data_IF_470996370573
#
_entry.id   IF_470996370573
#
_cell.length_a   1.000
_cell.length_b   1.000
_cell.length_c   1.000
_cell.angle_alpha   90.00
_cell.angle_beta   90.00
_cell.angle_gamma   90.00
#
_symmetry.space_group_name_H-M   'P 1'
#
loop_
_entity.id
_entity.type
_entity.pdbx_description
1 polymer ?
#
# COMPACT_ATOMS: atom_id res chain seq x y z
N UNK A 1 -24.52 18.86 63.09
CA UNK A 1 -24.13 19.64 61.84
C UNK A 1 -24.85 18.55 61.04
N UNK A 2 -26.13 19.23 60.40
CA UNK A 2 -26.66 19.22 59.29
C UNK A 2 -26.75 17.79 58.64
N UNK A 3 -28.54 16.78 58.64
CA UNK A 3 -29.81 17.09 58.78
C UNK A 3 -30.07 16.56 57.24
N UNK A 4 -31.48 16.54 57.04
CA UNK A 4 -32.19 16.08 55.99
C UNK A 4 -32.14 15.25 55.22
N UNK A 5 -32.55 13.73 54.86
CA UNK A 5 -34.08 13.58 55.04
C UNK A 5 -34.80 13.49 53.90
N UNK A 6 -35.12 12.57 53.42
CA UNK A 6 -36.78 12.37 52.85
C UNK A 6 -37.15 12.14 51.40
N UNK A 7 -37.61 10.86 51.38
CA UNK A 7 -38.24 10.32 50.13
C UNK A 7 -39.41 10.84 51.13
N UNK A 8 -40.67 10.46 49.84
CA UNK A 8 -41.02 9.63 49.19
C UNK A 8 -42.21 10.43 47.79
N UNK A 9 -42.58 8.86 47.26
CA UNK A 9 -43.78 9.32 45.87
C UNK A 9 -44.00 9.24 45.00
N UNK A 10 -44.56 8.73 44.38
CA UNK A 10 -45.81 8.04 43.55
C UNK A 10 -46.49 7.80 42.58
N UNK A 11 -46.37 6.39 42.70
CA UNK A 11 -47.16 5.89 41.42
C UNK A 11 -48.54 6.53 41.27
N UNK A 12 -49.74 6.22 40.11
CA UNK A 12 -49.43 5.95 38.46
C UNK A 12 -50.43 6.81 38.06
N UNK A 13 -50.78 7.11 36.31
CA UNK A 13 -52.04 6.75 35.89
C UNK A 13 -51.90 6.78 34.53
N UNK A 14 -52.14 6.33 34.33
CA UNK A 14 -52.51 5.77 32.42
C UNK A 14 -52.93 7.22 31.68
N UNK A 15 -52.68 7.30 30.75
CA UNK A 15 -53.99 7.36 29.88
C UNK A 15 -53.81 7.55 28.08
N UNK A 16 -54.30 6.46 27.36
CA UNK A 16 -54.50 6.43 25.84
C UNK A 16 -53.78 7.37 24.52
N UNK A 17 -53.51 6.21 23.72
CA UNK A 17 -53.24 6.60 22.44
C UNK A 17 -54.58 6.78 22.04
N UNK A 18 -54.29 8.04 20.99
CA UNK A 18 -54.60 7.24 19.45
C UNK A 18 -53.58 7.37 18.47
N UNK A 19 -54.31 6.62 17.18
CA UNK A 19 -53.63 6.09 15.89
C UNK A 19 -53.76 7.43 15.00
N UNK A 20 -52.72 7.80 14.42
CA UNK A 20 -52.88 8.27 12.84
C UNK A 20 -51.77 7.56 11.93
N UNK A 21 -52.65 6.24 11.50
CA UNK A 21 -51.90 5.95 9.94
C UNK A 21 -51.96 7.51 8.96
N UNK A 22 -50.45 7.32 8.49
CA UNK A 22 -49.49 7.80 7.64
C UNK A 22 -48.65 6.52 7.03
N UNK A 23 -49.08 6.12 5.88
CA UNK A 23 -48.52 5.28 5.13
C UNK A 23 -47.62 5.90 4.16
N UNK A 24 -46.45 6.31 4.05
CA UNK A 24 -45.80 6.45 2.77
C UNK A 24 -44.09 5.05 2.86
N UNK A 25 -44.17 4.22 2.05
CA UNK A 25 -42.86 3.46 1.53
C UNK A 25 -41.18 4.04 1.81
N UNK A 26 -40.67 3.60 2.72
CA UNK A 26 -38.92 3.67 2.09
C UNK A 26 -38.55 3.12 0.70
N UNK A 27 -38.69 4.37 -0.12
CA UNK A 27 -37.55 3.66 -1.28
C UNK A 27 -36.35 3.47 -0.55
N UNK A 28 -35.78 2.49 -0.71
CA UNK A 28 -34.37 1.70 -0.57
C UNK A 28 -33.94 2.69 -1.88
N UNK A 29 -33.37 4.18 -1.61
CA UNK A 29 -32.69 4.89 -2.09
C UNK A 29 -31.21 4.34 -1.73
N UNK A 30 -30.45 3.57 -2.28
CA UNK A 30 -29.10 2.63 -2.27
C UNK A 30 -28.65 3.87 -2.33
N UNK A 31 -28.13 4.76 -1.65
CA UNK A 31 -27.04 5.63 -2.22
C UNK A 31 -25.22 4.77 -2.15
N UNK A 32 -24.75 4.81 -3.25
CA UNK A 32 -23.82 4.12 -3.43
C UNK A 32 -22.65 4.82 -2.67
N UNK A 33 -21.97 3.75 -1.77
CA UNK A 33 -21.11 4.68 -0.38
C UNK A 33 -20.07 4.85 -1.69
N UNK A 34 -19.35 5.63 -1.02
CA UNK A 34 -18.03 6.38 -2.52
C UNK A 34 -17.09 5.30 -2.58
N UNK A 35 -17.08 4.61 -3.47
CA UNK A 35 -15.50 3.46 -3.00
C UNK A 35 -14.89 4.59 -3.41
N UNK A 36 -14.10 5.01 -2.28
CA UNK A 36 -12.85 5.89 -2.53
C UNK A 36 -11.94 4.87 -2.87
N UNK A 37 -11.09 5.34 -3.78
CA UNK A 37 -10.11 4.62 -4.45
C UNK A 37 -9.05 4.48 -3.30
N UNK A 38 -8.57 3.03 -3.41
CA UNK A 38 -7.46 2.74 -2.47
C UNK A 38 -6.03 3.34 -3.01
N UNK A 39 -6.31 5.01 -3.20
CA UNK A 39 -5.53 5.63 -3.00
C UNK A 39 -4.90 6.29 -2.25
N UNK A 40 -4.22 5.04 -0.97
CA UNK A 40 -3.34 5.66 0.11
C UNK A 40 -2.40 4.65 0.28
N UNK A 41 -2.62 3.27 -0.13
CA UNK A 41 -1.47 2.36 -0.20
C UNK A 41 0.10 3.11 -0.51
N UNK A 42 0.14 3.90 -1.41
CA UNK A 42 1.14 4.59 -2.36
C UNK A 42 1.78 5.35 -1.18
N UNK A 43 1.89 5.95 -0.22
CA UNK A 43 2.70 6.72 0.80
C UNK A 43 3.93 6.04 1.35
N UNK A 44 4.07 4.59 1.21
CA UNK A 44 5.57 3.59 2.02
C UNK A 44 5.82 2.81 0.85
N UNK A 45 5.25 3.09 -0.77
CA UNK A 45 5.74 2.61 -2.09
C UNK A 45 7.07 2.82 -2.48
N UNK A 46 7.61 3.67 -1.97
CA UNK A 46 9.10 4.33 -2.38
C UNK A 46 9.96 3.65 -1.44
N UNK A 47 9.67 2.10 -0.93
CA UNK A 47 10.70 1.35 -0.49
C UNK A 47 11.02 -0.21 -1.10
N UNK A 48 10.70 -0.54 -2.47
CA UNK A 48 10.87 -1.82 -2.97
C UNK A 48 10.81 -1.61 -4.59
N UNK A 49 11.79 -2.30 -5.32
CA UNK A 49 12.57 -2.25 -6.83
C UNK A 49 11.44 -3.12 -7.40
N UNK A 50 11.38 -4.14 -6.68
CA UNK A 50 9.83 -5.51 -7.41
C UNK A 50 8.91 -5.29 -6.75
N UNK A 51 7.63 -5.39 -7.18
CA UNK A 51 6.42 -5.58 -6.50
C UNK A 51 6.26 -6.43 -5.64
N UNK A 52 5.48 -6.44 -4.96
CA UNK A 52 5.74 -7.70 -3.56
C UNK A 52 5.39 -8.57 -4.14
N UNK A 53 3.70 -8.79 -4.74
CA UNK A 53 3.40 -10.45 -5.23
C UNK A 53 4.53 -10.91 -6.30
N UNK A 54 5.05 -10.28 -6.79
CA UNK A 54 6.62 -11.00 -7.57
C UNK A 54 7.73 -11.30 -6.44
N UNK A 55 7.64 -10.60 -5.14
CA UNK A 55 8.76 -10.74 -4.08
C UNK A 55 8.42 -11.85 -3.66
N UNK A 56 7.12 -12.32 -3.18
CA UNK A 56 6.36 -13.16 -2.83
C UNK A 56 6.41 -14.54 -3.04
N UNK A 57 6.18 -14.23 -4.46
CA UNK A 57 6.58 -16.02 -5.22
C UNK A 57 7.54 -16.25 -5.40
N UNK A 58 8.67 -15.79 -5.44
CA UNK A 58 9.58 -16.02 -6.02
C UNK A 58 10.24 -16.46 -4.38
N UNK A 59 10.38 -16.19 -3.46
CA UNK A 59 10.46 -16.16 -1.69
C UNK A 59 9.20 -17.44 -1.98
N UNK A 60 8.75 -18.17 -1.97
CA UNK A 60 7.69 -18.86 -1.93
C UNK A 60 8.67 -20.05 -2.40
N UNK A 61 9.14 -20.01 -3.85
CA UNK A 61 9.98 -21.03 -4.74
C UNK A 61 11.10 -21.46 -4.16
N UNK A 62 11.75 -20.25 -3.81
CA UNK A 62 12.99 -20.54 -2.80
C UNK A 62 12.88 -21.22 -1.22
N UNK A 63 12.13 -20.65 -0.78
CA UNK A 63 11.45 -21.72 0.30
C UNK A 63 11.39 -23.19 0.08
N UNK A 64 10.10 -23.63 -1.07
CA UNK A 64 10.25 -25.15 -1.70
C UNK A 64 11.03 -25.58 -1.76
N UNK A 65 12.30 -25.12 -2.62
CA UNK A 65 13.65 -25.61 -2.71
C UNK A 65 14.43 -26.02 -1.76
N UNK A 66 14.30 -24.79 -0.71
CA UNK A 66 15.00 -25.50 0.67
C UNK A 66 14.30 -26.66 1.65
N UNK A 67 13.08 -26.34 1.74
CA UNK A 67 11.91 -27.98 2.35
C UNK A 67 12.44 -28.67 1.95
N UNK A 68 12.67 -28.84 0.26
CA UNK A 68 12.63 -30.13 -0.32
C UNK A 68 14.05 -30.65 -0.19
N UNK A 69 15.34 -30.07 0.14
CA UNK A 69 16.39 -30.68 0.15
C UNK A 69 16.94 -31.75 1.15
N UNK A 70 16.03 -32.07 1.94
CA UNK A 70 16.33 -33.24 2.49
C UNK A 70 15.90 -34.39 1.50
N UNK A 71 14.86 -34.38 0.56
CA UNK A 71 14.53 -35.36 -0.24
C UNK A 71 15.38 -35.65 -1.17
N UNK A 72 15.46 -34.79 -1.95
CA UNK A 72 16.21 -33.97 -3.24
C UNK A 72 17.20 -33.15 -3.28
N UNK A 73 18.57 -33.50 -3.16
CA UNK A 73 18.94 -32.32 -2.24
C UNK A 73 19.56 -31.62 -3.47
N UNK A 74 19.67 -32.25 -4.84
CA UNK A 74 20.20 -31.73 -6.13
C UNK A 74 19.26 -31.12 -7.28
N UNK A 75 17.94 -31.80 -7.00
CA UNK A 75 16.72 -30.86 -7.58
C UNK A 75 16.52 -29.85 -6.78
N UNK A 76 16.86 -29.79 -5.80
CA UNK A 76 16.55 -28.48 -4.39
C UNK A 76 17.44 -27.58 -4.76
N UNK A 77 19.03 -27.74 -4.94
CA UNK A 77 19.88 -26.77 -5.07
C UNK A 77 19.45 -26.33 -6.48
N UNK A 78 19.40 -26.83 -7.37
CA UNK A 78 19.04 -26.46 -8.70
C UNK A 78 17.51 -25.82 -9.06
N UNK A 79 16.50 -25.76 -8.64
CA UNK A 79 15.40 -25.16 -8.54
C UNK A 79 15.75 -23.47 -7.54
N UNK A 80 16.79 -24.11 -6.33
CA UNK A 80 16.98 -22.44 -5.75
C UNK A 80 17.62 -21.69 -6.69
N UNK A 81 18.70 -22.03 -7.26
CA UNK A 81 19.74 -21.27 -8.30
C UNK A 81 19.05 -20.51 -9.69
N UNK A 82 17.97 -21.54 -10.27
CA UNK A 82 17.08 -21.08 -10.86
C UNK A 82 16.06 -19.82 -10.51
N UNK A 83 15.67 -20.15 -8.98
CA UNK A 83 15.00 -19.04 -8.40
C UNK A 83 15.35 -18.04 -8.04
N UNK A 84 17.00 -17.87 -8.11
CA UNK A 84 18.27 -16.65 -7.47
C UNK A 84 18.35 -15.84 -9.09
N UNK A 85 18.63 -16.82 -10.19
CA UNK A 85 18.69 -16.32 -11.48
C UNK A 85 17.47 -15.35 -11.74
N UNK A 86 16.46 -15.89 -11.94
CA UNK A 86 15.29 -14.84 -12.54
C UNK A 86 14.80 -13.77 -11.11
N UNK A 87 15.34 -13.87 -10.14
CA UNK A 87 15.24 -12.22 -8.80
C UNK A 87 16.32 -11.62 -9.21
N UNK A 88 17.53 -12.02 -9.91
CA UNK A 88 19.01 -11.18 -10.17
C UNK A 88 18.05 -10.46 -11.53
N UNK A 89 17.40 -11.10 -12.66
CA UNK A 89 17.40 -10.90 -13.85
C UNK A 89 16.01 -9.60 -13.71
N UNK A 90 14.86 -10.01 -13.00
CA UNK A 90 14.11 -9.15 -12.50
C UNK A 90 14.35 -7.87 -11.77
N UNK A 91 15.67 -7.36 -11.00
CA UNK A 91 15.99 -6.92 -10.45
C UNK A 91 16.95 -5.79 -11.10
N UNK A 92 17.70 -6.49 -11.99
CA UNK A 92 17.98 -6.00 -13.20
C UNK A 92 17.09 -5.20 -14.19
N UNK A 93 16.35 -5.88 -14.70
CA UNK A 93 15.07 -5.04 -15.29
C UNK A 93 14.62 -4.02 -14.56
N UNK A 94 14.06 -4.00 -12.77
CA UNK A 94 13.63 -2.92 -12.79
C UNK A 94 14.35 -1.32 -12.27
N UNK A 95 15.41 -2.05 -12.21
CA UNK A 95 16.91 -0.60 -12.49
C UNK A 95 16.56 -0.20 -13.61
N UNK A 96 17.13 -0.63 -14.44
CA UNK A 96 17.31 -0.77 -15.60
C UNK A 96 15.99 0.48 -16.20
N UNK A 97 14.59 0.01 -15.99
CA UNK A 97 13.31 0.65 -16.00
C UNK A 97 13.47 1.77 -15.53
N UNK A 98 13.99 1.99 -14.29
CA UNK A 98 13.98 3.14 -13.06
C UNK A 98 15.20 4.02 -13.29
N UNK A 99 15.89 3.69 -14.10
CA UNK A 99 17.56 4.61 -14.70
C UNK A 99 16.81 4.88 -15.85
N UNK A 100 16.39 4.18 -16.78
CA UNK A 100 15.10 5.01 -18.11
C UNK A 100 14.02 5.94 -17.82
N UNK A 101 13.82 5.64 -16.72
CA UNK A 101 12.55 7.14 -16.42
C UNK A 101 13.19 8.26 -16.16
N UNK A 102 14.38 7.84 -15.20
CA UNK A 102 15.23 9.18 -14.57
C UNK A 102 15.92 9.76 -15.68
N UNK A 103 16.18 8.96 -16.66
CA UNK A 103 17.04 10.10 -17.84
C UNK A 103 15.85 10.65 -18.75
N UNK A 104 15.02 9.58 -18.82
CA UNK A 104 13.69 10.64 -19.81
C UNK A 104 13.44 12.14 -19.28
N UNK A 105 13.24 11.66 -17.57
CA UNK A 105 13.04 13.03 -17.07
C UNK A 105 13.78 14.28 -17.00
N UNK A 106 15.18 14.24 -17.00
CA UNK A 106 15.99 15.26 -17.23
C UNK A 106 16.40 15.82 -19.09
N UNK A 107 16.22 14.73 -19.63
CA UNK A 107 16.48 14.79 -21.26
C UNK A 107 15.17 15.78 -21.73
N UNK A 108 14.08 15.97 -21.02
CA UNK A 108 13.14 16.82 -21.28
C UNK A 108 13.48 18.11 -20.64
N UNK A 109 13.70 18.46 -20.06
CA UNK A 109 13.93 19.71 -19.76
C UNK A 109 14.84 20.70 -19.89
N UNK A 110 15.96 20.38 -20.92
CA UNK A 110 17.04 21.17 -21.57
C UNK A 110 16.31 22.49 -22.76
N UNK A 111 15.49 22.87 -22.15
CA UNK A 111 14.57 24.56 -22.74
C UNK A 111 15.29 25.89 -22.01
N UNK A 112 14.79 26.89 -22.44
CA UNK A 112 15.28 28.01 -22.06
C UNK A 112 15.19 28.70 -20.62
N UNK A 113 15.25 27.88 -19.83
CA UNK A 113 14.77 28.26 -18.43
C UNK A 113 15.71 27.98 -17.74
N UNK A 114 17.49 28.12 -17.78
CA UNK A 114 18.11 27.67 -17.03
C UNK A 114 18.29 27.52 -15.60
N UNK A 115 17.55 28.37 -14.42
CA UNK A 115 17.25 28.68 -13.12
C UNK A 115 16.42 27.54 -12.78
N UNK A 116 14.94 27.33 -13.07
CA UNK A 116 14.29 26.24 -13.31
C UNK A 116 15.00 24.79 -13.41
N UNK A 117 15.48 24.73 -14.10
CA UNK A 117 16.17 23.26 -14.92
C UNK A 117 17.21 22.97 -13.69
N UNK A 118 17.91 24.10 -13.02
CA UNK A 118 19.37 23.70 -12.55
C UNK A 118 18.26 22.78 -10.64
N UNK A 119 17.31 23.78 -10.40
CA UNK A 119 16.31 22.99 -9.58
C UNK A 119 16.42 21.65 -9.39
N UNK A 120 15.78 21.62 -10.59
CA UNK A 120 15.34 20.02 -11.47
C UNK A 120 16.21 18.98 -11.59
N UNK A 121 17.62 19.64 -12.06
CA UNK A 121 18.89 18.92 -12.44
C UNK A 121 19.08 18.55 -10.64
N UNK A 122 19.02 19.11 -9.59
CA UNK A 122 19.25 18.44 -8.17
C UNK A 122 18.32 17.60 -7.87
N UNK A 123 16.81 17.83 -7.93
CA UNK A 123 16.09 16.88 -7.90
C UNK A 123 16.39 15.56 -8.18
N UNK A 124 16.51 15.40 -9.61
CA UNK A 124 17.07 14.66 -10.14
C UNK A 124 18.37 13.54 -9.51
N UNK A 125 19.12 14.19 -9.24
CA UNK A 125 20.33 13.83 -8.64
C UNK A 125 20.35 13.16 -7.28
N UNK A 126 19.10 14.48 -6.47
CA UNK A 126 18.76 13.14 -5.34
C UNK A 126 17.98 11.76 -5.86
N UNK A 127 17.69 11.92 -6.37
CA UNK A 127 16.66 10.73 -7.09
C UNK A 127 17.66 9.70 -7.51
N UNK A 128 18.80 9.93 -8.10
CA UNK A 128 19.77 8.64 -8.30
C UNK A 128 20.64 8.13 -7.15
N UNK A 129 21.19 9.44 -6.31
CA UNK A 129 21.85 9.27 -5.38
C UNK A 129 20.89 8.15 -4.58
N UNK A 130 19.16 8.24 -4.41
CA UNK A 130 18.52 7.62 -3.38
C UNK A 130 18.30 6.43 -3.99
N UNK A 131 18.14 6.10 -5.23
CA UNK A 131 18.18 4.12 -5.84
C UNK A 131 19.69 4.01 -5.74
N UNK A 132 21.11 4.81 -5.93
CA UNK A 132 22.11 3.91 -5.49
C UNK A 132 22.16 3.65 -4.15
N UNK A 133 21.65 4.42 -2.83
CA UNK A 133 22.21 4.27 -1.72
C UNK A 133 21.16 2.63 -1.63
N UNK A 134 20.35 3.01 -2.24
CA UNK A 134 18.87 1.76 -1.98
C UNK A 134 19.56 0.22 -2.53
N UNK A 135 20.25 0.48 -3.30
CA UNK A 135 21.27 -0.82 -4.62
C UNK A 135 22.31 -1.09 -3.03
N UNK A 136 22.72 -0.60 -2.92
CA UNK A 136 24.21 -0.59 -1.85
C UNK A 136 23.31 -1.01 -0.66
N UNK A 137 22.33 -1.09 -0.15
CA UNK A 137 21.84 -1.62 1.13
C UNK A 137 21.28 -3.23 1.22
N UNK A 138 21.39 -3.62 -0.12
CA UNK A 138 20.86 -5.15 -0.12
C UNK A 138 22.15 -6.11 0.07
#
# INVERSE_FOLDING_TARGET
>A
MSDVTRTPGTVPAATRTPDARGETAPGTGQAPAPHRPAAAAEGTAGARLLPHEESDELGQRLHHAVAGFVDEPRAAVEEADRALEEIAARLTDAVNRRHHTLRASWQGSGGPAATTDTEQLRLILRDYRALADRLLRI
#
